data_IF_893053414082
#
_entry.id   IF_893053414082
#
_cell.length_a   1.000
_cell.length_b   1.000
_cell.length_c   1.000
_cell.angle_alpha   90.00
_cell.angle_beta   90.00
_cell.angle_gamma   90.00
#
_symmetry.space_group_name_H-M   'P 1'
#
loop_
_entity.id
_entity.type
_entity.pdbx_description
1 polymer ?
#
# COMPACT_ATOMS: atom_id res chain seq x y z
N UNK A 1 14.77 -3.87 -23.74
CA UNK A 1 14.29 -4.60 -22.64
C UNK A 1 12.81 -5.16 -22.84
N UNK A 2 12.39 -6.47 -23.16
CA UNK A 2 11.15 -6.96 -22.55
C UNK A 2 10.14 -6.34 -22.22
N UNK A 3 9.05 -5.28 -21.99
CA UNK A 3 8.69 -4.88 -20.83
C UNK A 3 7.37 -5.74 -20.40
N UNK A 4 7.29 -6.79 -21.21
CA UNK A 4 6.54 -8.10 -20.68
C UNK A 4 7.24 -9.70 -20.10
N UNK A 5 8.41 -9.35 -19.67
CA UNK A 5 9.10 -10.45 -19.10
C UNK A 5 8.71 -10.96 -17.66
N UNK A 6 8.65 -12.23 -17.14
CA UNK A 6 8.19 -12.52 -15.60
C UNK A 6 9.09 -11.77 -14.55
N UNK A 7 10.23 -11.34 -15.01
CA UNK A 7 10.45 -9.98 -13.96
C UNK A 7 10.26 -8.95 -13.39
N UNK A 8 9.04 -8.27 -15.00
CA UNK A 8 8.31 -7.19 -14.82
C UNK A 8 7.02 -7.53 -13.96
N UNK A 9 6.45 -8.79 -14.47
CA UNK A 9 5.44 -9.39 -13.19
C UNK A 9 5.64 -9.45 -12.25
N UNK A 10 6.56 -10.10 -11.34
CA UNK A 10 7.20 -10.23 -10.11
C UNK A 10 7.29 -8.57 -9.52
N UNK A 11 8.21 -8.02 -10.07
CA UNK A 11 8.17 -6.64 -9.79
C UNK A 11 6.94 -5.85 -9.33
N UNK A 12 5.82 -5.83 -10.28
CA UNK A 12 5.04 -5.03 -10.16
C UNK A 12 3.39 -5.50 -9.51
N UNK A 13 3.82 -7.10 -9.14
CA UNK A 13 3.50 -8.31 -7.49
C UNK A 13 3.65 -7.20 -6.46
N UNK A 14 5.19 -7.38 -6.53
CA UNK A 14 6.26 -7.22 -5.24
C UNK A 14 5.67 -5.51 -4.97
N UNK A 15 5.36 -4.52 -5.69
CA UNK A 15 5.23 -3.23 -5.49
C UNK A 15 3.52 -3.04 -5.06
N UNK A 16 2.80 -3.91 -5.64
CA UNK A 16 1.27 -4.28 -4.86
C UNK A 16 1.02 -4.45 -3.38
N UNK A 17 2.19 -5.47 -3.18
CA UNK A 17 2.20 -5.81 -1.77
C UNK A 17 2.76 -4.62 -0.56
N UNK A 18 3.16 -3.68 -0.95
CA UNK A 18 4.53 -3.38 -0.32
C UNK A 18 3.56 -2.32 1.11
N UNK A 19 2.56 -2.07 0.57
CA UNK A 19 1.40 -1.10 1.63
C UNK A 19 0.74 -2.54 2.80
N UNK A 20 -0.02 -3.09 1.90
CA UNK A 20 -0.49 -4.51 2.80
C UNK A 20 1.09 -4.98 3.81
N UNK A 21 1.88 -5.54 3.31
CA UNK A 21 3.11 -5.62 3.98
C UNK A 21 3.03 -4.46 5.09
N UNK A 22 3.42 -3.64 4.62
CA UNK A 22 3.73 -2.61 5.70
C UNK A 22 2.55 -2.01 7.01
N UNK A 23 1.11 -2.62 6.88
CA UNK A 23 0.13 -2.48 7.84
C UNK A 23 0.73 -3.65 8.50
N UNK A 24 0.71 -5.18 8.22
CA UNK A 24 0.53 -6.19 8.38
C UNK A 24 1.66 -6.42 9.39
N UNK A 25 3.03 -6.34 8.63
CA UNK A 25 4.22 -6.18 9.72
C UNK A 25 3.93 -5.54 10.80
N UNK A 26 3.79 -4.59 10.76
CA UNK A 26 3.90 -3.85 11.65
C UNK A 26 2.61 -3.83 13.14
N UNK A 27 1.73 -4.83 12.92
CA UNK A 27 0.77 -5.01 14.13
C UNK A 27 1.36 -5.58 14.77
N UNK A 28 2.10 -6.33 15.20
CA UNK A 28 2.45 -7.07 16.04
C UNK A 28 3.94 -6.28 16.97
N UNK A 29 3.85 -5.32 17.05
CA UNK A 29 5.03 -4.32 17.06
C UNK A 29 4.14 -3.46 18.16
N UNK A 30 2.43 -3.09 17.97
CA UNK A 30 1.86 -2.20 18.57
C UNK A 30 2.45 -2.32 20.22
N UNK A 31 1.91 -3.05 21.28
CA UNK A 31 1.84 -3.37 21.82
C UNK A 31 3.04 -2.46 22.92
N UNK A 32 4.37 -3.10 22.47
CA UNK A 32 5.84 -2.93 22.74
C UNK A 32 5.63 -1.53 22.71
N UNK A 33 5.37 -1.03 21.40
CA UNK A 33 5.57 0.54 21.25
C UNK A 33 4.19 1.51 22.24
N UNK A 34 3.61 1.10 22.71
CA UNK A 34 3.00 1.67 23.57
C UNK A 34 3.27 1.81 24.79
N UNK A 35 3.90 1.20 25.47
CA UNK A 35 4.91 0.86 26.49
C UNK A 35 6.07 1.49 26.15
N UNK A 36 6.41 1.93 25.00
CA UNK A 36 8.39 2.63 25.12
C UNK A 36 7.97 4.27 24.79
N UNK A 37 6.59 4.76 24.12
CA UNK A 37 6.57 6.09 23.86
C UNK A 37 5.56 6.31 24.84
N UNK A 38 5.01 5.45 25.89
CA UNK A 38 3.99 5.91 26.94
C UNK A 38 2.71 6.46 26.63
N UNK A 39 2.34 6.28 25.42
CA UNK A 39 1.47 6.53 24.72
C UNK A 39 0.33 5.35 24.95
N UNK A 40 -1.30 6.28 24.81
CA UNK A 40 -2.22 4.93 24.95
C UNK A 40 -2.37 3.97 23.92
N UNK A 41 -3.27 3.14 24.00
CA UNK A 41 -3.62 2.31 22.76
C UNK A 41 -4.26 3.15 21.64
N UNK A 42 -5.49 3.75 21.84
CA UNK A 42 -5.79 4.72 20.96
C UNK A 42 -4.77 5.58 20.13
N UNK A 43 -4.26 5.89 21.07
CA UNK A 43 -2.86 6.93 20.05
C UNK A 43 -2.03 5.52 19.33
N UNK A 44 -1.74 4.94 20.01
CA UNK A 44 -1.00 3.43 18.51
C UNK A 44 -1.75 3.28 17.60
N UNK A 45 -3.08 2.96 17.97
CA UNK A 45 -3.94 2.57 16.56
C UNK A 45 -3.80 3.80 15.73
N UNK A 46 -4.07 4.76 15.83
CA UNK A 46 -3.97 6.15 14.93
C UNK A 46 -2.96 6.24 13.86
N UNK A 47 -1.75 5.41 14.36
CA UNK A 47 -0.28 4.96 13.48
C UNK A 47 -0.78 4.09 12.05
N UNK A 48 -1.70 3.19 12.36
CA UNK A 48 -2.75 2.33 11.41
C UNK A 48 -3.80 3.37 10.67
N UNK A 49 -4.44 3.67 11.61
CA UNK A 49 -5.92 4.45 10.69
C UNK A 49 -5.31 6.18 9.37
N UNK A 50 -4.45 6.34 10.21
CA UNK A 50 -3.63 7.64 9.28
C UNK A 50 -2.78 7.33 8.31
N UNK A 51 -1.92 5.97 8.57
CA UNK A 51 -1.49 4.84 7.06
C UNK A 51 -2.49 4.91 6.42
N UNK A 52 -3.30 4.27 6.67
CA UNK A 52 -4.71 3.80 5.68
C UNK A 52 -5.39 5.14 4.95
N UNK A 53 -5.87 6.09 5.71
CA UNK A 53 -6.55 7.13 5.81
C UNK A 53 -5.57 8.15 4.26
N UNK A 54 -3.63 7.77 4.76
CA UNK A 54 -3.15 8.86 3.79
C UNK A 54 -2.97 7.92 2.57
N UNK A 55 -3.13 6.68 2.71
CA UNK A 55 -2.76 5.66 1.29
C UNK A 55 -3.85 5.65 0.74
N UNK A 56 -4.99 5.81 1.10
CA UNK A 56 -6.41 5.53 0.28
C UNK A 56 -6.38 6.88 -0.81
N UNK A 57 -6.39 8.38 0.28
CA UNK A 57 -6.17 9.61 -0.42
C UNK A 57 -5.25 9.65 -1.41
N UNK A 58 -3.59 9.09 -0.84
CA UNK A 58 -3.34 9.09 -2.36
C UNK A 58 -3.24 8.35 -3.52
N UNK A 59 -3.93 7.46 -3.50
CA UNK A 59 -4.67 6.87 -4.81
C UNK A 59 -5.29 7.70 -5.81
N UNK A 60 -5.90 8.63 -4.85
CA UNK A 60 -7.15 9.51 -5.86
C UNK A 60 -5.53 10.78 -6.11
N UNK A 61 -4.83 11.27 -5.70
CA UNK A 61 -3.83 11.78 -6.31
C UNK A 61 -2.88 11.42 -7.39
N UNK A 62 -2.15 10.16 -6.87
CA UNK A 62 -1.21 9.40 -7.71
C UNK A 62 -1.76 8.85 -9.18
N UNK A 63 -3.14 8.80 -9.22
CA UNK A 63 -3.61 8.43 -10.52
C UNK A 63 -3.29 9.53 -11.78
N UNK A 64 -4.24 10.47 -11.88
CA UNK A 64 -4.03 11.59 -12.74
C UNK A 64 -2.35 11.99 -12.29
N UNK A 65 -1.74 12.48 -11.70
CA UNK A 65 -0.27 12.74 -11.64
C UNK A 65 0.15 11.86 -12.17
N UNK A 66 -0.06 10.40 -12.24
CA UNK A 66 0.48 9.60 -13.37
C UNK A 66 0.29 9.94 -14.98
N UNK A 67 -0.91 10.40 -14.78
CA UNK A 67 -1.10 10.10 -16.29
C UNK A 67 -0.89 11.67 -16.68
N UNK A 68 -0.70 12.72 -16.07
CA UNK A 68 -0.06 13.60 -16.58
C UNK A 68 1.59 14.19 -17.05
N UNK A 69 1.78 12.90 -15.90
CA UNK A 69 3.77 13.39 -15.76
C UNK A 69 4.45 12.08 -16.27
N UNK A 70 3.46 10.78 -16.17
CA UNK A 70 4.45 9.72 -16.84
C UNK A 70 4.03 9.05 -15.68
N UNK A 71 4.22 7.36 -15.99
CA UNK A 71 4.33 6.47 -14.87
C UNK A 71 5.93 6.32 -13.76
N UNK A 72 6.68 6.50 -14.54
CA UNK A 72 7.92 6.40 -14.18
C UNK A 72 8.40 7.04 -12.55
N UNK A 73 8.47 8.46 -13.02
CA UNK A 73 8.41 9.53 -12.04
C UNK A 73 7.48 9.44 -11.03
N UNK A 74 5.98 9.62 -11.40
CA UNK A 74 5.56 9.11 -10.21
C UNK A 74 5.43 8.00 -9.42
N UNK A 75 6.01 7.09 -9.73
CA UNK A 75 6.08 5.84 -8.90
C UNK A 75 7.45 5.41 -8.44
N UNK A 76 8.74 6.53 -8.35
CA UNK A 76 9.83 6.92 -8.16
C UNK A 76 9.68 7.86 -6.91
N UNK A 77 8.63 8.99 -6.96
CA UNK A 77 8.29 9.79 -5.85
C UNK A 77 7.59 9.09 -4.79
N UNK A 78 6.44 8.20 -5.17
CA UNK A 78 5.50 7.31 -4.50
C UNK A 78 6.24 6.63 -3.18
N UNK A 79 7.59 5.63 -4.11
CA UNK A 79 8.15 5.12 -3.48
C UNK A 79 9.53 6.05 -2.34
N UNK A 80 10.28 6.67 -2.90
CA UNK A 80 11.05 8.07 -2.22
C UNK A 80 10.18 8.32 -0.81
N UNK A 81 8.87 9.28 -1.30
CA UNK A 81 8.22 9.18 0.17
C UNK A 81 7.68 7.83 0.96
N UNK A 82 7.74 6.70 0.35
CA UNK A 82 6.97 5.52 1.12
C UNK A 82 8.80 5.32 2.19
N UNK A 83 9.94 5.40 1.45
CA UNK A 83 11.21 5.26 2.36
C UNK A 83 11.53 6.19 3.16
N UNK A 84 11.15 7.76 3.29
CA UNK A 84 10.96 8.49 3.85
C UNK A 84 10.75 8.50 4.94
N UNK A 85 8.94 8.34 5.06
CA UNK A 85 8.22 7.95 5.78
C UNK A 85 8.89 6.56 6.40
N UNK A 86 8.94 5.60 6.29
CA UNK A 86 9.90 4.69 6.86
C UNK A 86 11.09 5.01 7.57
N UNK A 87 11.96 5.54 7.06
CA UNK A 87 13.03 6.18 7.94
C UNK A 87 12.66 7.37 9.17
N UNK A 88 11.83 8.24 9.21
CA UNK A 88 11.26 9.05 10.30
C UNK A 88 10.35 8.02 11.07
N UNK A 89 9.95 6.96 10.70
CA UNK A 89 9.04 5.96 11.71
C UNK A 89 10.07 4.93 12.52
N UNK A 90 11.23 4.59 11.33
CA UNK A 90 12.37 3.95 12.50
C UNK A 90 13.02 4.81 13.16
N UNK A 91 13.37 5.84 13.32
CA UNK A 91 14.11 7.14 14.08
C UNK A 91 13.07 7.54 14.93
N UNK A 92 11.20 6.96 15.24
CA UNK A 92 10.94 8.08 16.06
C UNK A 92 11.28 8.02 17.59
N UNK A 93 10.77 9.31 18.26
CA UNK A 93 11.07 9.08 19.58
C UNK A 93 10.01 9.67 20.23
N UNK A 94 8.72 9.83 19.73
CA UNK A 94 7.44 9.81 20.37
C UNK A 94 6.60 9.13 19.48
N UNK A 95 4.83 8.79 19.60
CA UNK A 95 3.90 8.42 18.97
C UNK A 95 3.85 9.18 18.13
N UNK A 96 3.48 11.32 18.12
CA UNK A 96 3.51 11.48 17.37
C UNK A 96 4.34 11.42 16.04
N UNK A 97 5.73 11.32 16.65
CA UNK A 97 6.87 11.44 15.50
C UNK A 97 6.44 10.32 13.96
N UNK A 98 6.18 9.11 15.23
CA UNK A 98 5.57 7.82 14.53
C UNK A 98 4.30 7.68 13.68
N UNK A 99 3.38 8.59 14.26
CA UNK A 99 2.30 9.12 13.38
C UNK A 99 2.32 9.88 11.70
N UNK A 100 3.37 10.86 12.09
CA UNK A 100 4.13 12.06 10.93
C UNK A 100 4.51 10.51 10.17
N UNK A 101 5.60 9.61 10.49
CA UNK A 101 5.96 8.84 9.84
C UNK A 101 5.17 8.08 8.85
N UNK A 102 4.10 7.45 9.49
CA UNK A 102 2.95 6.53 9.10
C UNK A 102 2.05 7.10 7.91
N UNK A 103 1.77 8.27 8.25
CA UNK A 103 0.97 9.53 7.07
C UNK A 103 1.70 9.64 5.64
N UNK A 104 3.34 9.94 5.57
CA UNK A 104 4.17 10.08 4.63
C UNK A 104 4.25 8.57 4.32
N UNK A 105 4.52 7.69 4.61
CA UNK A 105 4.60 6.26 4.43
C UNK A 105 3.32 5.78 3.90
N UNK A 106 2.10 5.70 4.71
CA UNK A 106 1.32 5.49 3.82
C UNK A 106 0.65 6.41 2.42
N UNK A 107 1.61 7.42 2.29
CA UNK A 107 0.88 8.61 1.02
C UNK A 107 1.75 8.24 -0.24
N UNK A 108 2.60 7.70 0.10
CA UNK A 108 3.71 7.01 -0.54
C UNK A 108 3.63 5.84 -1.26
N UNK A 109 3.35 4.56 -0.38
CA UNK A 109 2.64 3.57 -0.75
C UNK A 109 1.36 3.52 -1.57
N UNK A 110 0.72 4.19 -1.56
CA UNK A 110 -0.40 4.36 -2.39
C UNK A 110 -0.19 4.33 -3.88
N UNK A 111 0.93 5.26 -4.09
CA UNK A 111 1.18 5.32 -5.73
C UNK A 111 1.67 3.89 -6.49
N UNK A 112 1.99 2.44 -5.59
CA UNK A 112 2.06 1.65 -6.03
C UNK A 112 1.22 0.76 -6.70
N UNK A 113 -0.04 0.70 -6.02
CA UNK A 113 -1.16 -0.19 -6.41
C UNK A 113 -1.74 0.50 -7.50
N UNK A 114 -1.70 1.94 -7.81
CA UNK A 114 -2.30 2.18 -8.59
C UNK A 114 -1.82 2.76 -10.37
N UNK A 115 -0.58 2.75 -9.71
CA UNK A 115 0.47 2.76 -10.98
C UNK A 115 0.60 1.56 -11.66
N UNK A 116 0.55 0.42 -10.98
CA UNK A 116 1.46 -0.77 -10.95
C UNK A 116 0.22 -1.49 -12.02
N UNK A 117 -1.34 -0.91 -11.67
CA UNK A 117 -2.17 -1.51 -12.61
C UNK A 117 -2.34 -0.78 -13.80
N UNK A 118 -1.86 0.42 -13.80
CA UNK A 118 -2.40 1.34 -14.88
C UNK A 118 -0.96 0.93 -16.10
N UNK A 119 0.57 0.58 -15.40
CA UNK A 119 1.77 0.03 -16.21
C UNK A 119 0.93 -1.57 -16.72
N UNK A 120 0.19 -2.48 -16.14
CA UNK A 120 -0.07 -3.70 -17.06
C UNK A 120 -1.52 -3.24 -17.79
N UNK A 121 -2.00 -2.10 -18.02
CA UNK A 121 -2.83 -1.80 -19.11
C UNK A 121 -2.04 -0.98 -19.94
N UNK A 122 -1.40 -0.76 -19.70
CA UNK A 122 -0.54 0.27 -20.98
C UNK A 122 0.97 -1.18 -21.62
N UNK A 123 0.79 -1.84 -21.12
CA UNK A 123 1.98 -2.58 -21.58
C UNK A 123 1.56 -4.18 -22.27
N UNK A 124 0.03 -4.55 -21.51
CA UNK A 124 -0.05 -5.51 -21.87
C UNK A 124 -1.96 -5.41 -22.04
N UNK A 125 -2.16 -6.57 -23.33
CA UNK A 125 -3.73 -6.11 -23.80
C UNK A 125 -4.53 -7.10 -23.84
N UNK A 126 -5.64 -7.14 -23.53
CA UNK A 126 -6.70 -8.46 -23.65
C UNK A 126 -6.35 -9.36 -23.10
N UNK A 127 -6.76 -11.00 -22.92
CA UNK A 127 -5.94 -12.20 -22.28
C UNK A 127 -5.12 -11.87 -21.42
N UNK A 128 -3.69 -11.55 -21.70
CA UNK A 128 -2.36 -11.17 -21.45
C UNK A 128 -2.75 -10.69 -19.85
N UNK A 129 -3.28 -9.14 -20.35
CA UNK A 129 -3.72 -8.06 -19.26
C UNK A 129 -4.63 -8.60 -17.98
N UNK A 130 -5.79 -9.72 -18.25
CA UNK A 130 -6.64 -10.57 -17.65
C UNK A 130 -5.71 -11.27 -16.80
N UNK A 131 -5.02 -11.67 -17.48
CA UNK A 131 -3.86 -13.45 -16.44
C UNK A 131 -3.09 -12.57 -15.56
N UNK A 132 -2.39 -11.19 -15.66
CA UNK A 132 -1.82 -10.65 -14.78
C UNK A 132 -2.69 -10.24 -14.13
N UNK A 133 -3.65 -9.81 -14.26
CA UNK A 133 -4.32 -9.10 -12.70
C UNK A 133 -4.70 -10.61 -11.66
N UNK A 134 -4.93 -11.48 -12.56
CA UNK A 134 -5.43 -12.74 -11.46
C UNK A 134 -4.25 -13.32 -10.84
N UNK A 135 -3.11 -12.42 -11.49
CA UNK A 135 -1.83 -13.39 -10.36
C UNK A 135 -1.60 -12.09 -9.69
N UNK A 136 -1.85 -10.93 -9.52
CA UNK A 136 -1.62 -10.03 -8.70
C UNK A 136 -3.01 -10.38 -7.48
N UNK A 137 -4.20 -10.31 -7.82
CA UNK A 137 -5.08 -10.83 -7.24
C UNK A 137 -5.22 -12.23 -6.31
N UNK A 138 -4.37 -12.98 -6.68
CA UNK A 138 -3.69 -14.09 -6.16
C UNK A 138 -2.81 -13.76 -4.84
N UNK A 139 -1.53 -12.91 -5.65
CA UNK A 139 -0.78 -12.60 -4.73
C UNK A 139 -0.76 -11.45 -3.41
N UNK A 140 -1.81 -10.84 -3.51
CA UNK A 140 -2.43 -9.31 -2.75
C UNK A 140 -2.75 -10.14 -1.21
N UNK A 141 -3.93 -11.15 -1.31
CA UNK A 141 -4.22 -11.75 0.33
C UNK A 141 -2.94 -12.59 1.01
N UNK A 142 -2.01 -12.86 0.25
CA UNK A 142 -0.78 -13.89 0.98
C UNK A 142 -0.10 -12.99 1.61
N UNK A 143 0.09 -11.67 1.26
CA UNK A 143 1.10 -10.80 2.27
C UNK A 143 0.36 -10.35 3.53
N UNK A 144 -1.03 -10.62 3.74
CA UNK A 144 -1.71 -10.50 5.01
C UNK A 144 -1.28 -11.59 5.76
N UNK A 145 -1.51 -12.49 5.12
CA UNK A 145 -1.08 -14.10 5.85
C UNK A 145 0.11 -13.78 6.09
N UNK A 146 1.28 -13.79 5.78
CA UNK A 146 2.30 -14.07 5.89
C UNK A 146 3.22 -12.90 6.61
N UNK A 147 2.79 -11.83 6.94
CA UNK A 147 3.24 -10.11 7.07
C UNK A 147 3.47 -10.78 8.50
N UNK A 148 2.08 -10.92 9.46
CA UNK A 148 2.24 -11.00 10.82
C UNK A 148 3.20 -11.53 11.18
N UNK A 149 3.13 -12.93 10.51
CA UNK A 149 4.33 -13.93 11.37
C UNK A 149 5.90 -13.39 11.22
N UNK A 150 6.22 -12.56 9.60
CA UNK A 150 7.52 -12.45 9.52
C UNK A 150 7.50 -10.71 10.80
N UNK A 151 6.74 -10.46 10.85
CA UNK A 151 6.52 -8.74 12.06
C UNK A 151 6.56 -9.66 13.44
N UNK A 152 6.12 -10.70 13.78
CA UNK A 152 6.16 -11.23 14.69
C UNK A 152 7.48 -11.82 15.61
N UNK A 153 8.47 -12.30 14.47
CA UNK A 153 9.50 -12.88 14.82
C UNK A 153 10.21 -11.93 14.64
N UNK A 154 10.26 -10.88 13.34
CA UNK A 154 11.36 -9.58 13.71
C UNK A 154 11.12 -9.13 15.17
N UNK A 155 10.58 -8.79 15.27
CA UNK A 155 9.94 -8.16 17.19
C UNK A 155 10.57 -9.23 18.06
N UNK A 156 10.03 -10.77 18.04
CA UNK A 156 10.31 -11.45 19.09
C UNK A 156 12.08 -11.75 18.90
N UNK A 157 12.67 -11.49 17.89
CA UNK A 157 14.28 -11.73 18.38
C UNK A 157 15.13 -10.31 18.00
N UNK A 158 14.61 -9.08 17.41
CA UNK A 158 15.23 -8.33 17.40
C UNK A 158 14.32 -6.99 18.33
N UNK A 159 13.33 -6.40 17.78
CA UNK A 159 12.84 -5.13 18.28
C UNK A 159 11.81 -4.34 17.10
N UNK A 160 10.94 -3.67 17.44
CA UNK A 160 9.71 -2.84 16.42
C UNK A 160 10.66 -2.10 15.42
N UNK A 161 12.48 -1.85 15.43
CA UNK A 161 13.01 -1.29 14.54
C UNK A 161 13.01 -2.29 13.18
N UNK A 162 13.29 -3.32 13.55
CA UNK A 162 13.62 -4.39 12.00
C UNK A 162 12.68 -4.52 11.83
N UNK A 163 11.42 -3.97 12.07
CA UNK A 163 10.60 -4.31 11.01
C UNK A 163 10.26 -3.53 9.93
N UNK A 164 10.58 -2.12 10.43
CA UNK A 164 10.96 -0.57 9.58
C UNK A 164 12.17 -1.03 8.76
N UNK A 165 13.26 -1.32 9.21
CA UNK A 165 14.67 -1.54 8.40
C UNK A 165 13.98 -2.49 7.62
N UNK A 166 13.29 -4.01 7.64
CA UNK A 166 12.91 -4.52 6.85
C UNK A 166 12.30 -3.92 5.60
N UNK A 167 11.01 -3.23 5.95
CA UNK A 167 10.26 -2.26 5.47
C UNK A 167 11.45 -1.27 3.91
N UNK A 168 12.10 -0.51 4.73
CA UNK A 168 12.92 0.43 4.09
C UNK A 168 13.99 -0.45 2.98
N UNK A 169 14.58 -2.10 3.41
CA UNK A 169 15.32 -2.80 2.46
C UNK A 169 14.28 -3.35 1.28
N UNK A 170 13.17 -3.39 1.84
CA UNK A 170 12.10 -3.98 0.50
C UNK A 170 11.86 -2.70 -0.27
N UNK A 171 11.72 -2.07 0.50
CA UNK A 171 11.54 -0.25 -0.54
C UNK A 171 12.45 0.11 -1.56
N UNK A 172 13.85 0.13 -1.06
CA UNK A 172 14.85 0.12 -1.68
C UNK A 172 15.01 -1.02 -2.89
N UNK A 173 15.06 -2.06 -2.35
CA UNK A 173 15.03 -3.21 -3.72
C UNK A 173 13.84 -2.85 -4.53
N UNK A 174 12.55 -2.57 -4.12
CA UNK A 174 11.68 -2.22 -5.08
C UNK A 174 12.24 -1.35 -6.21
N UNK A 175 12.38 -0.33 -5.54
CA UNK A 175 13.02 1.16 -6.36
C UNK A 175 13.74 1.04 -7.00
N UNK A 176 14.69 0.44 -6.65
CA UNK A 176 16.18 -0.20 -7.42
C UNK A 176 15.91 -0.95 -8.69
N UNK A 177 14.85 -1.94 -8.51
CA UNK A 177 14.38 -3.22 -9.53
C UNK A 177 13.71 -2.58 -10.43
N UNK A 178 12.93 -1.95 -9.94
CA UNK A 178 11.69 -0.76 -10.49
C UNK A 178 12.34 0.58 -11.72
N UNK A 179 13.93 1.29 -11.30
CA UNK A 179 14.07 2.20 -12.20
C UNK A 179 15.47 1.39 -13.41
N UNK A 180 15.88 0.15 -13.00
CA UNK A 180 16.29 -1.16 -13.90
C UNK A 180 15.47 -1.69 -14.90
N UNK A 181 14.16 -1.84 -14.45
CA UNK A 181 13.79 -3.14 -15.25
C UNK A 181 12.34 -2.24 -15.95
N UNK A 182 11.55 -1.13 -15.60
CA UNK A 182 10.70 -0.30 -16.19
C UNK A 182 10.66 0.97 -16.92
N UNK A 183 11.08 0.94 -18.07
CA UNK A 183 11.16 2.55 -18.67
C UNK A 183 10.04 3.11 -18.74
N UNK A 184 9.51 4.28 -18.91
CA UNK A 184 8.19 5.05 -18.86
C UNK A 184 7.44 4.07 -20.30
N UNK A 185 6.42 3.79 -19.68
CA UNK A 185 5.36 2.90 -20.46
C UNK A 185 3.87 3.93 -20.96
N UNK A 186 3.87 5.09 -20.25
CA UNK A 186 2.71 6.30 -20.56
C UNK A 186 2.84 6.62 -21.98
N UNK A 187 2.37 6.47 -22.99
CA UNK A 187 2.95 6.69 -24.41
C UNK A 187 2.13 7.73 -24.46
N UNK A 188 0.73 8.30 -23.93
CA UNK A 188 -0.39 8.84 -24.43
C UNK A 188 -0.47 10.16 -22.84
N UNK A 189 0.28 11.22 -22.87
CA UNK A 189 0.16 11.62 -21.51
C UNK A 189 -0.84 12.79 -21.76
N UNK A 190 -1.49 12.89 -20.73
CA UNK A 190 -3.18 13.63 -20.93
C UNK A 190 -2.68 15.11 -19.77
N UNK A 191 -2.95 16.21 -21.06
CA UNK A 191 -2.37 17.72 -20.29
C UNK A 191 -3.30 17.93 -19.36
N UNK A 192 -4.53 17.15 -19.83
CA UNK A 192 -6.08 18.13 -18.89
C UNK A 192 -6.28 16.88 -17.38
N UNK A 193 -5.42 15.67 -17.27
CA UNK A 193 -5.31 15.14 -16.13
C UNK A 193 -5.67 16.06 -14.78
N UNK A 194 -5.13 17.16 -14.65
CA UNK A 194 -4.98 17.54 -13.51
C UNK A 194 -5.68 19.00 -13.55
N UNK A 195 -6.43 19.41 -14.69
CA UNK A 195 -7.04 20.18 -14.58
C UNK A 195 -8.71 19.70 -13.82
N UNK A 196 -8.66 21.24 -12.43
CA UNK A 196 -9.82 20.83 -11.62
C UNK A 196 -11.12 20.59 -11.87
N UNK A 197 -11.45 21.64 -13.09
CA UNK A 197 -12.94 21.09 -13.42
C UNK A 197 -13.05 19.56 -14.33
N UNK A 198 -11.95 19.16 -14.90
CA UNK A 198 -11.81 17.61 -15.81
C UNK A 198 -12.20 17.09 -14.37
N UNK A 199 -11.24 16.99 -13.68
CA UNK A 199 -10.74 16.09 -12.50
C UNK A 199 -12.22 16.05 -11.44
N UNK A 200 -13.03 17.07 -10.84
CA UNK A 200 -13.89 17.04 -10.32
C UNK A 200 -15.10 16.55 -11.10
N UNK A 201 -15.53 16.65 -12.52
CA UNK A 201 -16.14 16.24 -13.30
C UNK A 201 -16.35 14.55 -13.71
N UNK A 202 -15.11 14.62 -13.35
CA UNK A 202 -14.93 12.71 -13.20
C UNK A 202 -15.24 11.82 -12.39
N UNK A 203 -15.01 12.55 -10.96
CA UNK A 203 -14.87 11.85 -9.79
C UNK A 203 -16.62 11.84 -9.50
N UNK A 204 -17.34 13.09 -9.53
CA UNK A 204 -18.90 13.02 -9.67
C UNK A 204 -19.11 12.20 -10.59
N UNK A 205 -19.09 12.20 -12.07
CA UNK A 205 -19.55 11.09 -13.14
C UNK A 205 -19.45 9.66 -12.19
N UNK A 206 -18.06 9.43 -11.73
CA UNK A 206 -17.72 7.84 -11.13
C UNK A 206 -18.95 7.51 -9.79
N UNK A 207 -19.30 8.93 -9.22
CA UNK A 207 -19.74 8.63 -7.86
C UNK A 207 -21.45 8.94 -8.31
N UNK A 208 -21.67 8.99 -8.99
CA UNK A 208 -22.76 8.63 -9.50
C UNK A 208 -23.32 7.83 -10.75
N UNK A 209 -22.62 6.95 -10.81
CA UNK A 209 -22.41 6.12 -12.28
C UNK A 209 -22.75 4.75 -11.09
N UNK A 210 -24.19 4.02 -10.99
CA UNK A 210 -24.66 3.18 -10.47
C UNK A 210 -23.90 1.94 -10.37
N UNK A 211 -23.55 1.31 -11.08
CA UNK A 211 -22.83 0.27 -11.58
C UNK A 211 -21.74 0.69 -10.34
N UNK A 212 -20.58 1.15 -10.66
CA UNK A 212 -19.41 1.90 -10.08
C UNK A 212 -19.59 1.94 -8.39
N UNK A 213 -20.86 2.43 -7.97
CA UNK A 213 -21.15 2.98 -6.48
C UNK A 213 -21.69 1.33 -6.06
N UNK A 214 -22.63 0.63 -6.42
CA UNK A 214 -22.80 -0.80 -6.25
C UNK A 214 -21.31 -1.49 -5.83
N UNK A 215 -20.27 -1.56 -6.78
CA UNK A 215 -19.44 -2.49 -6.59
C UNK A 215 -18.36 -1.78 -5.45
N UNK A 216 -18.10 -0.47 -5.31
CA UNK A 216 -17.19 0.05 -4.40
C UNK A 216 -17.96 -0.25 -2.83
N UNK A 217 -18.98 -0.19 -2.33
CA UNK A 217 -20.40 -0.36 -1.79
C UNK A 217 -19.71 -2.06 -1.04
N UNK A 218 -19.97 -2.92 -2.37
CA UNK A 218 -19.72 -4.33 -2.26
C UNK A 218 -18.55 -5.20 -1.64
N UNK A 219 -17.14 -3.98 -2.27
CA UNK A 219 -16.16 -4.13 -2.04
C UNK A 219 -15.76 -3.81 -0.58
N UNK A 220 -16.16 -2.28 -0.08
CA UNK A 220 -15.99 -1.75 1.42
C UNK A 220 -16.35 -2.84 1.97
N UNK A 221 -17.74 -3.40 2.17
CA UNK A 221 -18.41 -4.27 2.98
C UNK A 221 -17.58 -5.77 3.17
N UNK A 222 -17.33 -6.53 1.97
CA UNK A 222 -16.34 -7.07 1.94
C UNK A 222 -14.92 -7.12 3.03
N UNK A 223 -14.28 -6.64 2.52
CA UNK A 223 -13.33 -5.22 3.56
C UNK A 223 -13.48 -5.45 4.76
N UNK A 224 -14.39 -4.47 5.30
CA UNK A 224 -14.74 -4.53 6.56
C UNK A 224 -15.27 -5.81 7.41
N UNK A 225 -16.16 -6.75 6.56
CA UNK A 225 -16.58 -8.21 6.77
C UNK A 225 -14.88 -9.01 7.33
N UNK A 226 -14.25 -8.66 6.54
CA UNK A 226 -12.94 -9.22 6.63
C UNK A 226 -11.77 -8.20 7.97
N UNK A 227 -12.27 -7.37 8.21
CA UNK A 227 -10.86 -6.61 9.69
C UNK A 227 -12.04 -6.79 10.68
N UNK A 228 -13.54 -6.92 10.52
CA UNK A 228 -14.23 -7.54 11.57
C UNK A 228 -13.98 -8.96 12.02
N UNK A 229 -13.83 -9.73 11.24
CA UNK A 229 -13.55 -10.82 11.68
C UNK A 229 -12.41 -11.16 11.85
N UNK A 230 -10.96 -10.96 11.38
CA UNK A 230 -9.44 -10.46 11.95
C UNK A 230 -9.49 -10.08 13.19
N UNK A 231 -9.97 -9.55 13.51
CA UNK A 231 -9.73 -8.37 14.74
C UNK A 231 -11.41 -9.31 15.98
N UNK A 232 -12.16 -10.01 15.77
CA UNK A 232 -12.82 -10.54 16.46
C UNK A 232 -12.17 -11.96 16.91
N UNK A 233 -12.27 -13.01 15.57
CA UNK A 233 -11.25 -14.05 16.02
C UNK A 233 -10.48 -14.06 17.10
N UNK A 234 -9.51 -13.19 17.54
CA UNK A 234 -8.58 -12.89 18.32
C UNK A 234 -9.40 -13.28 19.44
N UNK A 235 -10.12 -12.21 20.03
CA UNK A 235 -10.82 -12.77 21.24
C UNK A 235 -11.65 -13.97 21.48
N UNK A 236 -12.02 -14.28 20.53
CA UNK A 236 -12.75 -15.91 20.42
C UNK A 236 -11.87 -17.17 20.73
N UNK A 237 -10.81 -17.02 19.90
CA UNK A 237 -9.77 -17.86 20.02
C UNK A 237 -9.15 -17.99 20.90
N UNK A 238 -8.45 -16.85 21.86
CA UNK A 238 -7.88 -16.69 23.10
C UNK A 238 -9.03 -16.93 24.05
N UNK A 239 -10.33 -15.81 24.57
CA UNK A 239 -10.50 -15.48 25.43
C UNK A 239 -11.38 -16.78 26.46
N UNK A 240 -12.57 -17.49 24.71
CA UNK A 240 -13.28 -18.62 25.09
C UNK A 240 -12.84 -19.37 24.63
N UNK A 241 -12.09 -19.82 24.06
CA UNK A 241 -11.55 -20.99 23.20
C UNK A 241 -10.04 -21.48 24.21
N UNK A 242 -9.96 -20.67 24.34
CA UNK A 242 -8.11 -20.94 25.14
C UNK A 242 -7.07 -21.15 23.77
N UNK A 243 -7.23 -20.75 23.06
CA UNK A 243 -6.01 -21.31 21.63
C UNK A 243 -4.93 -20.50 21.53
#
# INVERSE_FOLDING_TARGET
MRTGSISTIALLMGLMTIAPLSIDMFLPSLPMMIDEFNVSASTMQLTVTTFLLAFSASQLVFGPLSDRFGRRPIMVWGLILFLLGGFISLFAQSGTMLIIGRIIQGFGGGAAPVIARAIVLDVFEGKRAAKIFAYITIATPLAPAIAPIIGGVLQSLFDWHAVFITLIAIGIILLGLYLLLLPETNKNIDRLALNPNVLIKNYIRLGTHRIFVINVLLMGLMFSAQLVFISGSSFVLIDELGL
#
